data_IF_671190066383
#
_entry.id   IF_671190066383
#
_cell.length_a   1.000
_cell.length_b   1.000
_cell.length_c   1.000
_cell.angle_alpha   90.00
_cell.angle_beta   90.00
_cell.angle_gamma   90.00
#
_symmetry.space_group_name_H-M   'P 1'
#
loop_
_entity.id
_entity.type
_entity.pdbx_description
1 polymer ?
#
# COMPACT_ATOMS: atom_id res chain seq x y z
N UNK A 1 -51.28 18.75 -14.98
CA UNK A 1 -49.84 18.15 -13.80
C UNK A 1 -49.89 16.64 -14.57
N UNK A 2 -48.51 16.48 -15.26
CA UNK A 2 -47.92 14.95 -15.92
C UNK A 2 -47.49 14.04 -14.91
N UNK A 3 -47.92 13.18 -15.20
CA UNK A 3 -47.13 11.99 -14.10
C UNK A 3 -45.97 12.44 -14.35
N UNK A 4 -44.75 12.00 -13.55
CA UNK A 4 -43.15 12.09 -13.63
C UNK A 4 -43.15 10.27 -14.21
N UNK A 5 -42.18 10.81 -14.99
CA UNK A 5 -41.64 9.35 -15.96
C UNK A 5 -41.22 8.52 -14.74
N UNK A 6 -41.60 7.26 -14.03
CA UNK A 6 -40.88 7.00 -12.83
C UNK A 6 -40.24 5.90 -13.56
N UNK A 7 -40.08 5.20 -14.90
CA UNK A 7 -39.12 4.44 -15.40
C UNK A 7 -37.85 4.79 -16.31
N UNK A 8 -37.58 6.38 -15.72
CA UNK A 8 -36.21 6.90 -16.00
C UNK A 8 -35.14 6.87 -14.98
N UNK A 9 -35.46 5.96 -13.95
CA UNK A 9 -33.89 5.97 -12.85
C UNK A 9 -32.95 5.70 -13.71
N UNK A 10 -31.97 5.89 -13.48
CA UNK A 10 -30.43 4.84 -13.69
C UNK A 10 -30.71 3.93 -12.93
N UNK A 11 -30.92 2.41 -14.15
CA UNK A 11 -30.64 1.56 -12.91
C UNK A 11 -28.74 1.61 -12.96
N UNK A 12 -28.51 1.61 -11.93
CA UNK A 12 -27.10 0.84 -11.29
C UNK A 12 -27.09 -0.21 -12.15
N UNK A 13 -25.69 -0.10 -13.03
CA UNK A 13 -25.59 -1.59 -13.71
C UNK A 13 -24.52 -1.97 -12.58
N UNK A 14 -25.21 -2.93 -11.63
CA UNK A 14 -24.82 -3.89 -10.89
C UNK A 14 -23.95 -4.84 -11.72
N UNK A 15 -22.25 -4.66 -11.52
CA UNK A 15 -21.90 -5.78 -12.38
C UNK A 15 -21.47 -6.82 -11.44
N UNK A 16 -22.31 -8.05 -11.90
CA UNK A 16 -22.08 -9.09 -11.17
C UNK A 16 -21.19 -10.07 -11.00
N UNK A 17 -19.80 -9.21 -11.65
CA UNK A 17 -18.41 -9.83 -11.36
C UNK A 17 -18.31 -9.96 -9.63
N UNK A 18 -17.90 -10.67 -9.07
CA UNK A 18 -17.11 -10.79 -7.36
C UNK A 18 -16.52 -9.77 -7.31
N UNK A 19 -16.25 -9.30 -6.34
CA UNK A 19 -14.91 -7.89 -5.87
C UNK A 19 -13.57 -8.95 -5.96
N UNK A 20 -12.93 -8.06 -6.99
CA UNK A 20 -11.63 -9.01 -6.71
C UNK A 20 -10.52 -8.10 -5.33
N UNK A 21 -9.86 -9.29 -4.88
CA UNK A 21 -8.60 -9.16 -3.43
C UNK A 21 -7.58 -8.80 -4.36
N UNK A 22 -6.67 -7.44 -4.57
CA UNK A 22 -5.51 -7.41 -4.42
C UNK A 22 -4.53 -6.80 -3.35
N UNK A 23 -3.28 -7.21 -3.29
CA UNK A 23 -2.39 -6.68 -1.78
C UNK A 23 -1.77 -5.41 -2.84
N UNK A 24 -2.05 -4.36 -1.66
CA UNK A 24 -1.52 -2.73 -2.06
C UNK A 24 -0.46 -3.12 -1.45
N UNK A 25 0.99 -2.56 -1.45
CA UNK A 25 2.40 -2.76 -1.35
C UNK A 25 3.47 -1.61 -2.00
N UNK A 26 4.13 -1.09 -1.30
CA UNK A 26 4.99 0.28 -1.48
C UNK A 26 6.48 -1.37 -2.55
N UNK A 27 7.37 -0.39 -3.02
CA UNK A 27 8.33 -1.29 -3.84
C UNK A 27 8.99 -2.33 -2.73
N UNK A 28 9.64 -1.57 -1.40
CA UNK A 28 10.47 -2.12 -0.59
C UNK A 28 9.49 -3.30 -0.47
N UNK A 29 8.26 -3.58 -0.52
CA UNK A 29 7.77 -5.21 -0.10
C UNK A 29 7.89 -6.03 -1.09
N UNK A 30 7.27 -5.56 -2.64
CA UNK A 30 8.02 -6.10 -3.84
C UNK A 30 9.33 -6.52 -3.92
N UNK A 31 10.17 -5.41 -3.94
CA UNK A 31 11.39 -6.40 -3.79
C UNK A 31 12.05 -7.38 -2.86
N UNK A 32 11.56 -7.65 -1.73
CA UNK A 32 11.54 -8.33 -0.55
C UNK A 32 11.28 -9.49 -0.79
N UNK A 33 10.42 -10.21 -1.65
CA UNK A 33 10.20 -11.78 -2.67
C UNK A 33 11.40 -12.17 -3.17
N UNK A 34 12.55 -11.37 -3.50
CA UNK A 34 13.45 -11.97 -3.83
C UNK A 34 14.57 -12.36 -2.64
N UNK A 35 14.49 -11.68 -1.62
CA UNK A 35 15.04 -12.10 -0.53
C UNK A 35 15.06 -13.71 -0.39
N UNK A 36 16.38 -14.50 -0.05
CA UNK A 36 16.22 -16.05 0.18
C UNK A 36 15.15 -16.20 1.18
N UNK A 37 14.61 -17.06 1.36
CA UNK A 37 13.98 -17.53 2.78
C UNK A 37 13.07 -16.80 3.73
N UNK A 38 12.91 -15.83 2.63
CA UNK A 38 11.55 -14.56 3.64
C UNK A 38 10.17 -14.84 2.89
N UNK A 39 9.59 -15.34 1.67
CA UNK A 39 8.90 -15.51 1.09
C UNK A 39 9.00 -16.94 0.88
N UNK A 40 7.92 -17.90 1.30
CA UNK A 40 7.36 -19.07 -0.10
C UNK A 40 7.29 -18.98 -1.31
N UNK A 41 8.12 -19.23 -2.24
CA UNK A 41 7.47 -19.39 -3.72
C UNK A 41 6.29 -19.82 -4.29
N UNK A 42 5.83 -20.80 -3.37
CA UNK A 42 4.06 -21.18 -3.48
C UNK A 42 3.06 -19.56 -3.16
N UNK A 43 3.71 -18.99 -2.10
CA UNK A 43 3.01 -18.19 -1.39
C UNK A 43 2.83 -16.57 -2.50
N UNK A 44 4.34 -16.36 -3.13
CA UNK A 44 4.67 -15.10 -3.94
C UNK A 44 3.35 -15.90 -5.31
N UNK A 45 3.68 -16.71 -5.88
CA UNK A 45 2.94 -17.58 -6.49
C UNK A 45 1.68 -17.23 -6.66
N UNK A 46 1.30 -17.76 -4.97
CA UNK A 46 -0.24 -17.78 -4.83
C UNK A 46 -0.74 -16.20 -4.86
N UNK A 47 -0.24 -15.12 -4.76
CA UNK A 47 -0.28 -13.75 -4.47
C UNK A 47 -0.22 -12.87 -5.96
N UNK A 48 0.77 -13.15 -6.57
CA UNK A 48 0.26 -12.32 -8.36
C UNK A 48 -0.11 -13.08 -9.00
N UNK A 49 -0.59 -14.97 -8.52
CA UNK A 49 -1.44 -15.39 -9.91
C UNK A 49 -3.01 -15.08 -9.38
N UNK A 50 -3.35 -15.55 -8.18
CA UNK A 50 -4.98 -15.66 -7.77
C UNK A 50 -5.26 -14.25 -7.53
N UNK A 51 -4.95 -13.41 -6.60
CA UNK A 51 -5.28 -11.92 -6.33
C UNK A 51 -4.75 -11.05 -7.03
N UNK A 52 -3.11 -10.50 -7.10
CA UNK A 52 -2.86 -9.78 -7.97
C UNK A 52 -2.13 -8.47 -6.94
N UNK A 53 -1.61 -7.76 -7.21
CA UNK A 53 -0.76 -6.90 -6.40
C UNK A 53 -0.51 -5.50 -7.32
N UNK A 54 -1.15 -4.15 -6.32
CA UNK A 54 -0.47 -3.00 -6.69
C UNK A 54 0.60 -2.44 -5.91
N UNK A 55 1.57 -2.52 -6.64
CA UNK A 55 2.67 -1.98 -6.21
C UNK A 55 2.78 -0.38 -6.18
N UNK A 56 2.63 0.90 -5.31
CA UNK A 56 3.61 2.04 -5.28
C UNK A 56 4.66 2.29 -5.28
N UNK A 57 5.26 2.93 -6.71
CA UNK A 57 7.06 3.32 -6.95
C UNK A 57 7.20 4.33 -5.06
N UNK A 58 8.67 4.10 -4.90
CA UNK A 58 9.24 5.05 -4.07
C UNK A 58 10.30 5.49 -5.24
N UNK A 59 11.18 7.16 -4.53
CA UNK A 59 12.11 7.11 -5.14
C UNK A 59 13.03 6.13 -4.84
N UNK A 60 14.35 5.64 -5.53
CA UNK A 60 15.75 4.63 -5.98
C UNK A 60 14.70 3.32 -5.94
N UNK A 61 13.55 3.17 -5.89
CA UNK A 61 13.19 1.46 -6.50
C UNK A 61 13.13 1.38 -7.96
N UNK A 62 12.95 -0.03 -8.82
CA UNK A 62 12.45 0.02 -9.96
C UNK A 62 11.74 -1.16 -10.15
N UNK A 63 10.93 -1.35 -9.74
CA UNK A 63 9.73 -2.51 -9.57
C UNK A 63 9.99 -2.66 -10.97
N UNK A 64 9.43 -2.11 -12.11
CA UNK A 64 9.44 -2.67 -13.75
C UNK A 64 10.38 -3.58 -13.51
N UNK A 65 11.80 -2.77 -13.40
CA UNK A 65 12.76 -4.06 -13.78
C UNK A 65 13.21 -5.41 -12.46
N UNK A 66 12.80 -4.97 -11.59
CA UNK A 66 12.43 -5.89 -10.63
C UNK A 66 11.97 -7.57 -10.96
N UNK A 67 10.53 -6.86 -11.54
CA UNK A 67 9.40 -7.68 -11.98
C UNK A 67 10.00 -8.59 -13.31
N UNK A 68 10.69 -7.93 -14.39
CA UNK A 68 11.27 -8.15 -15.53
C UNK A 68 12.32 -9.60 -14.97
N UNK A 69 13.17 -9.08 -13.57
CA UNK A 69 14.20 -9.99 -13.58
C UNK A 69 13.66 -11.23 -12.50
N UNK A 70 12.51 -11.85 -12.17
CA UNK A 70 12.23 -12.73 -11.95
C UNK A 70 11.20 -13.40 -12.97
N UNK A 71 11.20 -14.89 -12.68
CA UNK A 71 10.34 -15.73 -13.94
C UNK A 71 8.80 -15.54 -13.53
N UNK A 72 8.77 -15.43 -12.03
CA UNK A 72 7.31 -15.99 -11.43
C UNK A 72 6.76 -14.39 -11.31
N UNK A 73 7.46 -13.27 -11.14
CA UNK A 73 6.70 -12.16 -11.43
C UNK A 73 6.59 -12.01 -12.55
N UNK A 74 7.25 -12.02 -13.45
CA UNK A 74 7.05 -11.65 -15.18
C UNK A 74 6.20 -12.34 -15.77
N UNK A 75 5.83 -13.79 -15.17
CA UNK A 75 4.98 -14.94 -16.01
C UNK A 75 3.21 -13.84 -15.62
N UNK A 76 3.08 -13.49 -14.47
CA UNK A 76 2.15 -12.95 -14.18
C UNK A 76 1.73 -11.51 -13.75
N UNK A 77 2.79 -10.95 -14.47
CA UNK A 77 2.92 -9.22 -14.87
C UNK A 77 1.50 -8.18 -14.73
N UNK A 78 0.87 -9.23 -15.67
CA UNK A 78 -0.39 -8.28 -15.61
C UNK A 78 -1.56 -7.72 -15.01
N UNK A 79 -1.35 -8.87 -13.74
CA UNK A 79 -1.99 -9.23 -12.67
C UNK A 79 -1.09 -8.31 -11.80
N UNK A 80 -0.09 -7.03 -11.96
CA UNK A 80 1.21 -6.64 -11.31
C UNK A 80 0.71 -5.20 -11.64
N UNK A 81 -0.21 -4.21 -10.89
CA UNK A 81 -0.57 -3.25 -11.04
C UNK A 81 1.01 -2.06 -10.67
N UNK A 82 1.47 -1.48 -11.23
CA UNK A 82 3.04 -0.66 -10.67
C UNK A 82 1.98 1.14 -10.98
N UNK A 83 1.98 1.50 -10.12
CA UNK A 83 1.47 3.17 -9.49
C UNK A 83 2.60 3.96 -9.54
N UNK A 84 3.13 4.67 -10.21
CA UNK A 84 3.79 5.50 -10.11
C UNK A 84 3.55 7.11 -8.89
N UNK A 85 4.63 7.35 -7.78
CA UNK A 85 4.09 8.67 -6.82
C UNK A 85 5.25 9.41 -7.82
N UNK A 86 4.09 10.49 -7.94
CA UNK A 86 4.64 11.88 -8.48
C UNK A 86 4.98 12.47 -7.51
N UNK A 87 4.09 12.45 -6.25
CA UNK A 87 4.50 13.43 -5.30
C UNK A 87 5.46 12.47 -4.18
N UNK A 88 6.89 12.86 -3.85
CA UNK A 88 7.61 12.05 -3.08
C UNK A 88 6.99 12.21 -1.27
N UNK A 89 6.81 10.82 -0.81
CA UNK A 89 6.42 10.86 0.48
C UNK A 89 7.54 10.34 1.35
N UNK A 90 8.46 11.14 1.63
CA UNK A 90 9.89 10.84 2.55
C UNK A 90 9.29 9.94 3.50
N UNK A 91 7.64 9.99 4.19
CA UNK A 91 7.48 9.31 5.34
C UNK A 91 7.87 7.67 5.55
N UNK A 92 7.99 7.79 6.82
CA UNK A 92 8.77 6.19 7.06
C UNK A 92 8.64 5.81 9.05
N UNK A 93 7.93 4.75 8.83
CA UNK A 93 7.74 4.63 10.64
C UNK A 93 9.26 4.58 11.38
N UNK A 94 10.81 4.30 10.92
CA UNK A 94 11.84 4.46 11.28
C UNK A 94 12.23 6.03 11.23
N UNK A 95 11.79 7.05 10.38
CA UNK A 95 12.15 8.46 10.68
C UNK A 95 11.62 9.01 11.70
N UNK A 96 10.26 8.76 11.89
CA UNK A 96 9.21 8.99 12.77
C UNK A 96 9.54 8.45 14.82
N UNK A 97 9.93 7.20 14.47
CA UNK A 97 10.23 6.87 15.48
C UNK A 97 11.27 7.22 16.31
N UNK A 98 12.59 7.67 15.25
CA UNK A 98 13.65 8.14 15.86
C UNK A 98 13.70 10.17 15.58
N UNK A 99 12.80 10.46 15.13
CA UNK A 99 12.66 11.74 15.79
C UNK A 99 11.49 12.24 17.31
N UNK A 100 10.51 11.29 17.17
CA UNK A 100 10.07 10.97 18.61
C UNK A 100 11.09 10.72 20.05
N UNK A 101 11.83 9.81 19.47
CA UNK A 101 13.14 9.60 20.78
C UNK A 101 14.00 11.13 20.75
N UNK A 102 14.03 11.41 20.05
CA UNK A 102 14.87 12.76 20.04
C UNK A 102 14.08 14.38 20.47
N UNK A 103 12.67 13.86 20.98
CA UNK A 103 11.75 15.53 21.24
C UNK A 103 11.84 16.01 19.74
N UNK A 104 11.62 15.67 18.85
CA UNK A 104 11.21 16.18 17.66
C UNK A 104 10.01 15.94 17.45
N UNK A 105 9.49 17.76 16.95
CA UNK A 105 8.17 17.20 16.52
C UNK A 105 7.26 16.69 15.10
N UNK A 106 6.60 15.78 15.09
CA UNK A 106 6.28 14.96 14.14
C UNK A 106 4.47 15.84 13.37
N UNK A 107 4.33 16.52 13.92
CA UNK A 107 3.48 17.36 13.55
C UNK A 107 3.38 17.49 12.33
N UNK A 108 2.47 17.38 11.34
CA UNK A 108 1.82 17.22 10.36
C UNK A 108 2.70 15.98 9.20
N UNK A 109 3.43 15.17 9.67
CA UNK A 109 3.75 13.79 9.37
C UNK A 109 2.43 12.63 9.77
N UNK A 110 1.93 12.79 11.04
CA UNK A 110 1.20 11.73 11.70
C UNK A 110 -0.53 12.77 11.81
N UNK A 111 -1.17 11.78 11.55
CA UNK A 111 -2.87 12.43 12.73
C UNK A 111 -2.30 13.03 13.94
N UNK A 112 -3.09 13.93 14.03
CA UNK A 112 -3.01 14.36 15.72
C UNK A 112 -3.22 13.67 16.28
N UNK A 113 -4.37 12.77 16.46
CA UNK A 113 -5.16 11.39 17.12
C UNK A 113 -4.27 10.59 17.40
N UNK A 114 -3.04 10.53 16.65
CA UNK A 114 -1.99 9.42 16.46
C UNK A 114 -0.79 9.64 17.63
N UNK A 115 -0.54 10.92 17.31
CA UNK A 115 0.43 11.77 17.93
C UNK A 115 -0.11 11.93 19.30
N UNK A 116 -1.37 12.01 19.61
CA UNK A 116 -1.89 11.89 20.89
C UNK A 116 -2.03 10.57 21.74
N UNK A 117 -2.25 9.70 21.44
CA UNK A 117 -1.98 7.84 21.36
C UNK A 117 -0.68 7.80 22.17
N UNK A 118 0.55 8.19 21.12
CA UNK A 118 1.92 7.84 21.13
C UNK A 118 2.30 8.16 22.43
N UNK A 119 1.87 9.62 22.70
CA UNK A 119 2.16 10.18 24.16
C UNK A 119 1.44 9.67 25.24
N UNK A 120 0.11 9.48 25.35
CA UNK A 120 -0.52 8.64 26.68
C UNK A 120 -0.28 7.52 26.54
N UNK A 121 0.74 6.34 25.64
CA UNK A 121 0.83 4.69 25.91
C UNK A 121 2.39 5.17 25.84
N UNK A 122 2.88 6.46 26.14
CA UNK A 122 4.73 6.64 26.34
C UNK A 122 5.48 6.00 25.10
N UNK A 123 4.75 5.50 23.80
CA UNK A 123 5.76 4.74 23.03
C UNK A 123 6.66 5.09 22.36
N UNK A 124 7.81 4.48 22.16
CA UNK A 124 9.01 4.62 20.99
C UNK A 124 10.24 5.70 22.15
N UNK A 125 9.34 5.67 23.49
CA UNK A 125 10.45 6.46 24.67
C UNK A 125 9.65 8.13 24.58
N UNK A 126 8.73 8.50 24.35
CA UNK A 126 8.12 9.32 24.46
C UNK A 126 7.32 9.56 26.16
N UNK A 127 8.08 10.59 26.85
CA UNK A 127 6.86 10.43 28.01
C UNK A 127 5.83 11.08 28.22
N UNK A 128 4.95 10.66 29.04
CA UNK A 128 3.71 11.80 28.69
C UNK A 128 4.33 13.30 29.72
N UNK A 129 3.74 14.24 29.37
CA UNK A 129 4.15 15.60 29.41
C UNK A 129 3.40 16.14 30.57
#
# INVERSE_FOLDING_TARGET
>A
MCPADVDNIPKIIIDEQPPLLKLLCGADLLESFGTPGLWADEDIEKIVGKHGLVCITRAGSDPSKFIYESDVLSKYQENIHIVTEWIYNDISSTKIRRALRRGESVKYLLPDSVIEYVREHELYGVPDK
#
